data_IF_139818811176
#
_entry.id   IF_139818811176
#
_cell.length_a   1.000
_cell.length_b   1.000
_cell.length_c   1.000
_cell.angle_alpha   90.00
_cell.angle_beta   90.00
_cell.angle_gamma   90.00
#
_symmetry.space_group_name_H-M   'P 1'
#
loop_
_entity.id
_entity.type
_entity.pdbx_description
1 polymer ?
#
# COMPACT_ATOMS: atom_id res chain seq x y z
N UNK A 1 15.63 -4.77 -13.46
CA UNK A 1 14.13 -5.38 -13.76
C UNK A 1 13.18 -4.53 -13.86
N UNK A 2 11.87 -3.83 -14.52
CA UNK A 2 10.75 -3.66 -14.46
C UNK A 2 9.97 -4.08 -13.35
N UNK A 3 9.39 -2.82 -12.44
CA UNK A 3 8.42 -4.15 -11.46
C UNK A 3 7.61 -4.36 -12.37
N UNK A 4 6.48 -5.05 -11.72
CA UNK A 4 5.00 -5.21 -11.98
C UNK A 4 4.31 -4.35 -11.58
N UNK A 5 3.20 -3.78 -12.19
CA UNK A 5 1.89 -2.88 -12.46
C UNK A 5 0.57 -3.32 -12.24
N UNK A 6 0.31 -2.61 -11.13
CA UNK A 6 -1.33 -3.01 -11.57
C UNK A 6 -2.44 -2.18 -11.14
N UNK A 7 -3.26 -1.95 -12.09
CA UNK A 7 -4.34 -0.97 -11.81
C UNK A 7 -5.58 -1.14 -11.59
N UNK A 8 -6.28 -0.52 -10.52
CA UNK A 8 -7.42 -0.28 -9.80
C UNK A 8 -8.67 0.64 -10.80
N UNK A 9 -9.75 0.72 -11.30
CA UNK A 9 -10.33 1.02 -12.42
C UNK A 9 -11.72 1.28 -11.87
N UNK A 10 -12.20 2.28 -12.06
CA UNK A 10 -13.07 3.23 -11.37
C UNK A 10 -14.31 2.45 -11.68
N UNK A 11 -15.31 2.34 -10.64
CA UNK A 11 -16.52 1.40 -11.20
C UNK A 11 -16.11 -0.20 -10.28
N UNK A 12 -14.88 -0.92 -9.98
CA UNK A 12 -14.51 -1.57 -9.63
C UNK A 12 -14.80 -1.36 -8.68
N UNK A 13 -16.08 -3.02 -8.17
CA UNK A 13 -16.93 -3.49 -6.47
C UNK A 13 -15.80 -3.12 -5.47
N UNK A 14 -15.83 -2.03 -4.70
CA UNK A 14 -15.25 -2.18 -3.25
C UNK A 14 -15.93 -3.01 -2.13
N UNK A 15 -15.52 -4.06 -1.75
CA UNK A 15 -15.59 -4.63 -0.35
C UNK A 15 -16.07 -3.66 0.39
N UNK A 16 -17.18 -4.04 1.32
CA UNK A 16 -17.52 -3.55 2.94
C UNK A 16 -16.43 -4.20 3.81
N UNK A 17 -15.40 -4.42 4.51
CA UNK A 17 -14.34 -4.85 5.18
C UNK A 17 -14.61 -4.64 6.33
N UNK A 18 -14.82 -4.66 7.23
CA UNK A 18 -14.68 -4.77 8.68
C UNK A 18 -13.41 -4.90 9.22
N UNK A 19 -12.43 -4.54 10.24
CA UNK A 19 -11.38 -4.92 10.92
C UNK A 19 -11.53 -5.86 11.52
N UNK A 20 -11.07 -6.97 11.70
CA UNK A 20 -10.83 -8.25 13.31
C UNK A 20 -10.97 -7.29 14.01
N UNK A 21 -11.37 -7.82 15.52
CA UNK A 21 -11.44 -7.90 16.71
C UNK A 21 -9.78 -6.99 17.34
N UNK A 22 -10.12 -5.80 18.13
CA UNK A 22 -8.61 -5.48 18.73
C UNK A 22 -7.64 -4.66 17.54
N UNK A 23 -7.98 -4.60 16.42
CA UNK A 23 -7.74 -4.06 15.18
C UNK A 23 -8.48 -2.41 15.27
N UNK A 24 -7.45 -1.40 14.65
CA UNK A 24 -7.51 -0.59 13.93
C UNK A 24 -6.63 0.38 13.17
N UNK A 25 -7.84 1.41 12.25
CA UNK A 25 -7.04 2.00 11.46
C UNK A 25 -6.59 3.70 11.87
N UNK A 26 -5.20 4.13 11.69
CA UNK A 26 -5.07 5.83 12.34
C UNK A 26 -4.22 5.95 11.05
N UNK A 27 -4.35 7.28 11.38
CA UNK A 27 -3.43 7.76 10.05
C UNK A 27 -1.84 8.55 10.81
N UNK A 28 -1.33 8.58 10.71
CA UNK A 28 0.17 8.92 10.49
C UNK A 28 0.31 10.15 11.17
N UNK A 29 0.81 10.53 12.24
CA UNK A 29 1.36 11.72 12.70
C UNK A 29 2.53 12.01 13.02
N UNK A 30 3.12 13.51 12.22
CA UNK A 30 4.46 13.96 12.42
C UNK A 30 5.23 13.72 13.47
N UNK A 31 5.87 12.39 13.59
CA UNK A 31 6.68 12.72 14.79
C UNK A 31 7.59 11.08 14.44
N UNK A 32 8.92 11.06 14.57
CA UNK A 32 10.08 10.12 15.12
C UNK A 32 9.31 8.46 15.49
N UNK A 33 8.29 8.85 16.24
CA UNK A 33 8.01 7.86 16.55
C UNK A 33 7.35 6.96 15.27
N UNK A 34 6.33 7.93 14.81
CA UNK A 34 5.44 7.47 13.83
C UNK A 34 6.68 6.63 11.95
N UNK A 35 7.56 7.76 12.01
CA UNK A 35 8.39 7.33 11.19
C UNK A 35 9.08 5.80 11.29
N UNK A 36 9.74 6.02 13.14
CA UNK A 36 10.34 4.66 13.09
C UNK A 36 9.45 3.20 12.59
N UNK A 37 7.96 3.16 13.34
CA UNK A 37 7.13 2.68 12.88
C UNK A 37 6.99 2.16 11.44
N UNK A 38 6.91 3.16 10.72
CA UNK A 38 6.47 3.34 9.05
C UNK A 38 8.18 2.23 8.84
N UNK A 39 9.29 2.11 9.25
CA UNK A 39 10.26 1.73 8.68
C UNK A 39 10.03 0.28 9.36
N UNK A 40 9.58 -0.09 10.48
CA UNK A 40 9.21 -1.35 10.76
C UNK A 40 8.44 -2.76 10.38
N UNK A 41 7.20 -1.39 9.59
CA UNK A 41 6.61 -2.29 8.77
C UNK A 41 6.81 -2.27 7.20
N UNK A 42 8.15 -1.44 6.79
CA UNK A 42 8.45 -1.63 5.54
C UNK A 42 9.88 -2.81 5.77
N UNK A 43 10.29 -2.96 6.95
CA UNK A 43 11.24 -4.02 7.16
C UNK A 43 11.22 -5.13 6.15
N UNK A 44 12.02 -5.93 5.91
CA UNK A 44 12.18 -7.53 4.87
C UNK A 44 11.77 -7.60 3.26
N UNK A 45 12.21 -6.37 2.67
CA UNK A 45 11.20 -6.25 1.97
C UNK A 45 11.51 -5.28 1.10
N UNK A 46 10.81 -3.87 1.79
CA UNK A 46 10.63 -2.63 1.25
C UNK A 46 11.88 -2.23 1.31
N UNK A 47 12.41 -1.98 2.46
CA UNK A 47 13.58 -1.06 3.47
C UNK A 47 14.54 -1.65 3.74
N UNK A 48 15.72 -1.48 3.70
CA UNK A 48 16.73 -2.31 5.13
C UNK A 48 16.74 -2.26 6.32
N UNK A 49 17.74 -3.43 7.33
CA UNK A 49 17.34 -3.71 8.01
C UNK A 49 18.41 -2.23 8.86
N UNK A 50 18.95 -1.58 8.42
CA UNK A 50 19.65 -0.45 8.92
C UNK A 50 19.18 0.98 9.03
N UNK A 51 18.10 0.79 7.63
CA UNK A 51 17.06 2.11 7.38
C UNK A 51 16.57 3.00 8.72
N UNK A 52 17.21 4.24 8.26
CA UNK A 52 17.07 5.11 9.68
C UNK A 52 15.43 5.67 9.63
N UNK A 53 14.75 6.01 10.43
CA UNK A 53 13.22 6.94 10.55
C UNK A 53 12.90 7.86 9.29
N UNK A 54 14.39 8.92 9.16
CA UNK A 54 14.27 9.94 8.47
C UNK A 54 13.90 9.51 7.18
N UNK A 55 14.16 8.13 5.98
CA UNK A 55 14.08 7.76 5.13
C UNK A 55 12.48 7.85 4.70
N UNK A 56 11.88 7.97 5.52
CA UNK A 56 10.09 8.11 5.39
C UNK A 56 10.25 9.65 4.53
N UNK A 57 11.04 10.33 4.92
CA UNK A 57 10.58 12.07 4.36
C UNK A 57 10.82 11.83 2.74
N UNK A 58 11.91 11.09 2.17
CA UNK A 58 12.65 10.82 0.67
C UNK A 58 11.33 10.10 0.08
N UNK A 59 11.12 9.02 0.77
CA UNK A 59 10.31 8.02 0.30
C UNK A 59 9.00 8.37 0.00
N UNK A 60 8.59 8.83 0.67
CA UNK A 60 7.04 9.29 1.41
C UNK A 60 6.77 10.73 1.59
N UNK A 61 6.98 11.03 2.26
CA UNK A 61 6.67 12.68 2.61
C UNK A 61 6.81 13.46 0.93
N UNK A 62 8.10 13.07 0.32
CA UNK A 62 8.56 14.01 -0.67
C UNK A 62 8.00 13.53 -2.10
N UNK A 63 6.85 12.25 -2.20
CA UNK A 63 5.98 12.25 -3.09
C UNK A 63 5.12 13.66 -3.99
N UNK A 64 4.83 13.91 -5.00
CA UNK A 64 4.08 15.06 -5.35
C UNK A 64 2.95 14.53 -4.86
N UNK A 65 1.95 16.00 -4.68
CA UNK A 65 0.54 15.81 -4.22
C UNK A 65 0.47 14.90 -2.32
N UNK A 66 1.52 14.50 -2.26
CA UNK A 66 1.86 13.82 -0.99
C UNK A 66 1.53 14.67 0.58
N UNK A 67 0.19 14.26 1.26
CA UNK A 67 0.16 15.06 2.24
C UNK A 67 0.11 13.84 3.49
N UNK A 68 1.47 13.31 4.53
CA UNK A 68 1.39 12.07 5.10
C UNK A 68 0.38 12.32 6.11
N UNK A 69 0.04 13.61 6.58
CA UNK A 69 -0.96 12.73 7.53
C UNK A 69 -2.34 12.66 7.64
N UNK A 70 -2.69 12.81 6.11
CA UNK A 70 -4.07 12.24 5.36
C UNK A 70 -3.98 11.03 4.83
N UNK A 71 -2.64 10.78 3.97
CA UNK A 71 -2.62 10.05 2.73
C UNK A 71 -1.65 8.78 3.68
N UNK A 72 -1.38 8.58 4.77
CA UNK A 72 -0.44 7.49 5.24
C UNK A 72 -1.33 7.17 6.15
N UNK A 73 -1.23 5.70 6.21
CA UNK A 73 -2.40 5.41 7.18
C UNK A 73 -1.37 3.71 8.00
N UNK A 74 -1.61 3.77 9.29
CA UNK A 74 -1.22 2.50 10.03
C UNK A 74 -2.47 1.54 10.46
N UNK A 75 -2.02 -0.02 10.52
CA UNK A 75 -3.06 -0.83 11.15
C UNK A 75 -2.13 -0.78 12.47
N UNK A 76 -3.36 -0.36 13.76
CA UNK A 76 -2.56 -0.88 14.97
C UNK A 76 -3.49 -2.21 15.87
N UNK A 77 -2.96 -2.62 16.37
CA UNK A 77 -3.33 -3.28 17.04
C UNK A 77 -2.18 -3.39 18.98
N UNK A 78 -3.29 -3.49 19.64
CA UNK A 78 -2.63 -2.92 21.00
C UNK A 78 -2.01 -2.16 21.22
N UNK A 79 -2.04 -0.78 20.85
CA UNK A 79 -1.29 0.81 20.60
C UNK A 79 -0.27 0.55 19.83
N UNK A 80 0.28 -0.80 19.02
CA UNK A 80 1.43 -0.72 18.31
C UNK A 80 0.83 -0.60 16.66
N UNK A 81 1.85 0.23 16.37
CA UNK A 81 1.42 0.14 14.61
C UNK A 81 1.93 -0.84 13.85
N UNK A 82 1.32 -2.21 13.38
CA UNK A 82 1.89 -3.25 12.82
C UNK A 82 1.42 -3.32 11.22
N UNK A 83 1.64 -2.81 10.07
CA UNK A 83 0.90 -2.38 9.05
C UNK A 83 1.04 -0.94 8.62
N UNK A 84 1.19 -0.52 7.07
CA UNK A 84 1.45 0.61 6.84
C UNK A 84 0.97 0.53 5.40
N UNK A 85 0.11 1.61 4.90
CA UNK A 85 -0.01 2.10 3.38
C UNK A 85 -0.08 3.56 3.21
N UNK A 86 0.57 3.79 2.41
CA UNK A 86 0.01 5.48 1.47
C UNK A 86 -0.81 5.51 0.45
N UNK A 87 -1.60 6.32 0.11
CA UNK A 87 -2.76 5.89 -0.48
C UNK A 87 -2.47 7.69 -0.86
N UNK A 88 -2.44 8.13 -2.05
CA UNK A 88 -2.07 9.54 -2.87
C UNK A 88 -2.78 9.57 -3.96
N UNK A 89 -3.20 10.78 -3.71
CA UNK A 89 -4.16 11.03 -5.35
C UNK A 89 -3.61 12.14 -5.52
N UNK A 90 -3.44 12.18 -6.87
CA UNK A 90 -2.91 12.95 -8.19
C UNK A 90 -3.88 13.81 -8.72
N UNK A 91 -4.59 14.96 -8.31
CA UNK A 91 -5.69 15.62 -9.10
C UNK A 91 -5.54 16.35 -10.19
N UNK A 92 -4.42 16.38 -10.84
CA UNK A 92 -4.68 16.70 -11.90
C UNK A 92 -4.61 15.40 -13.24
N UNK A 93 -4.15 14.39 -12.60
CA UNK A 93 -4.19 13.31 -13.99
C UNK A 93 -5.72 12.28 -13.00
N UNK A 94 -6.26 12.88 -12.54
CA UNK A 94 -7.55 11.44 -11.81
C UNK A 94 -6.71 10.98 -11.28
N UNK A 95 -5.75 10.03 -10.36
CA UNK A 95 -5.40 8.89 -10.20
C UNK A 95 -4.89 8.81 -9.09
N UNK A 96 -5.02 7.65 -8.46
CA UNK A 96 -4.56 7.00 -7.13
C UNK A 96 -3.27 5.87 -7.15
N UNK A 97 -2.42 6.48 -6.17
CA UNK A 97 -1.21 5.89 -6.08
C UNK A 97 -1.42 5.36 -4.90
N UNK A 98 -1.16 3.66 -4.39
CA UNK A 98 -0.97 3.06 -3.47
C UNK A 98 0.19 2.62 -3.65
N UNK A 99 1.14 3.33 -2.34
CA UNK A 99 2.33 3.21 -2.36
C UNK A 99 3.15 2.30 -0.89
N UNK A 100 4.49 2.12 -0.71
CA UNK A 100 4.89 1.13 0.54
C UNK A 100 4.24 0.50 1.41
N UNK A 101 3.29 -0.65 1.02
CA UNK A 101 2.74 -1.76 1.51
C UNK A 101 3.26 -2.56 2.52
N UNK A 102 3.64 -2.20 3.76
CA UNK A 102 4.26 -3.20 4.49
C UNK A 102 3.32 -3.54 5.81
N UNK A 103 3.61 -5.02 6.06
CA UNK A 103 2.89 -5.60 7.42
C UNK A 103 4.45 -5.92 8.19
N UNK A 104 4.29 -5.83 9.85
CA UNK A 104 5.35 -6.28 10.47
C UNK A 104 5.62 -7.76 10.18
N UNK A 105 6.68 -8.88 10.51
CA UNK A 105 6.75 -9.86 9.79
C UNK A 105 6.18 -10.47 10.83
N UNK A 106 6.37 -10.63 12.52
CA UNK A 106 4.81 -11.26 12.92
C UNK A 106 3.74 -11.35 12.70
N UNK A 107 2.96 -10.27 11.84
CA UNK A 107 1.62 -9.84 11.76
C UNK A 107 1.18 -10.51 10.22
N UNK A 108 2.18 -10.70 9.22
CA UNK A 108 2.38 -11.89 8.07
C UNK A 108 1.31 -12.97 8.27
N UNK A 109 0.47 -13.03 7.03
CA UNK A 109 0.06 -14.21 6.75
C UNK A 109 -1.46 -14.29 7.66
N UNK A 110 -2.00 -13.23 8.33
CA UNK A 110 -3.12 -12.94 8.86
C UNK A 110 -4.43 -12.29 8.52
N UNK A 111 -3.97 -12.05 6.84
CA UNK A 111 -4.87 -11.45 5.92
C UNK A 111 -5.12 -10.28 6.53
N UNK A 112 -4.22 -9.09 6.57
CA UNK A 112 -4.54 -8.10 7.48
C UNK A 112 -4.19 -7.20 5.84
N UNK A 113 -3.92 -7.68 5.09
CA UNK A 113 -3.55 -7.22 3.54
C UNK A 113 -4.43 -6.41 2.89
N UNK A 114 -5.40 -6.97 3.13
CA UNK A 114 -6.77 -6.84 2.03
C UNK A 114 -7.46 -6.27 2.68
N UNK A 115 -7.26 -5.36 4.42
CA UNK A 115 -8.33 -4.48 4.78
C UNK A 115 -7.40 -2.85 4.88
N UNK A 116 -6.19 -3.39 4.21
CA UNK A 116 -5.39 -1.86 4.65
C UNK A 116 -5.55 -1.93 3.15
N UNK A 117 -5.49 -2.43 2.12
CA UNK A 117 -5.88 -2.12 0.65
C UNK A 117 -7.34 -1.70 0.58
N UNK A 118 -8.09 -2.28 1.29
CA UNK A 118 -9.77 -1.79 1.60
C UNK A 118 -9.42 -0.30 1.75
N UNK A 119 -9.05 0.50 2.93
CA UNK A 119 -9.19 1.46 3.23
C UNK A 119 -8.40 2.66 2.11
N UNK A 120 -7.37 2.06 1.47
CA UNK A 120 -7.00 2.84 0.45
C UNK A 120 -7.70 3.12 -0.74
N UNK A 121 -8.05 2.51 -1.19
CA UNK A 121 -9.11 1.82 -2.55
C UNK A 121 -10.57 2.90 -2.04
N UNK A 122 -10.95 2.43 -0.91
CA UNK A 122 -11.90 4.06 -0.38
C UNK A 122 -12.04 4.95 -0.28
N UNK A 123 -10.82 5.35 -0.02
CA UNK A 123 -9.99 6.57 0.44
C UNK A 123 -9.83 7.51 -0.95
N UNK A 124 -9.33 6.99 -1.98
CA UNK A 124 -9.08 7.26 -3.24
C UNK A 124 -10.06 7.53 -4.64
N UNK A 125 -10.84 6.18 -4.17
CA UNK A 125 -12.37 6.56 -4.81
C UNK A 125 -13.32 7.44 -4.78
N UNK A 126 -13.02 7.84 -2.99
CA UNK A 126 -13.95 9.18 -2.59
C UNK A 126 -13.56 10.67 -2.90
N UNK A 127 -11.82 10.40 -3.32
CA UNK A 127 -11.26 11.51 -3.92
C UNK A 127 -11.68 11.65 -5.00
N UNK A 128 -11.54 11.05 -5.89
CA UNK A 128 -12.44 10.86 -7.28
C UNK A 128 -11.57 10.37 -8.81
N UNK A 129 -10.90 8.96 -8.11
CA UNK A 129 -9.61 8.45 -8.92
C UNK A 129 -10.18 7.79 -9.92
N UNK A 130 -9.56 7.91 -11.04
CA UNK A 130 -10.21 6.89 -12.41
C UNK A 130 -9.81 5.68 -12.15
N UNK A 131 -8.71 6.08 -12.26
CA UNK A 131 -7.54 4.62 -11.77
C UNK A 131 -6.80 4.60 -10.60
N UNK A 132 -6.48 3.58 -9.78
CA UNK A 132 -5.62 3.69 -9.24
C UNK A 132 -4.17 3.06 -9.30
N UNK A 133 -3.16 3.32 -9.25
CA UNK A 133 -1.70 2.18 -9.91
C UNK A 133 -1.05 2.50 -8.84
N UNK A 134 -0.52 0.84 -8.70
CA UNK A 134 0.70 0.59 -7.90
C UNK A 134 1.86 -0.29 -9.15
N UNK A 135 2.65 -0.48 -8.17
CA UNK A 135 3.78 -1.16 -8.62
C UNK A 135 4.26 -1.95 -7.86
N UNK A 136 4.87 -3.21 -8.12
CA UNK A 136 5.21 -4.73 -7.20
C UNK A 136 6.26 -5.34 -7.98
N UNK A 137 6.75 -6.06 -7.14
CA UNK A 137 7.93 -7.39 -7.68
C UNK A 137 7.04 -8.35 -7.24
N UNK A 138 8.09 -9.46 -8.43
CA UNK A 138 7.64 -11.06 -8.81
C UNK A 138 7.37 -11.95 -7.48
N UNK A 139 8.50 -11.49 -6.87
CA UNK A 139 8.86 -12.62 -5.71
C UNK A 139 7.85 -11.94 -4.50
N UNK A 140 7.19 -11.25 -4.37
CA UNK A 140 5.77 -10.55 -3.54
C UNK A 140 4.23 -10.94 -3.44
N UNK A 141 4.74 -12.74 -3.96
CA UNK A 141 3.00 -13.41 -3.65
C UNK A 141 1.96 -12.97 -2.94
N UNK A 142 2.03 -12.80 -1.44
CA UNK A 142 1.50 -12.09 -0.98
C UNK A 142 0.71 -11.11 -1.14
N UNK A 143 1.69 -10.09 -1.08
CA UNK A 143 0.75 -8.65 -1.61
C UNK A 143 0.39 -8.60 -2.95
N UNK A 144 0.74 -9.23 -4.36
CA UNK A 144 0.08 -9.93 -5.66
C UNK A 144 -0.98 -9.89 -5.26
N UNK A 145 -1.41 -10.99 -4.07
CA UNK A 145 -2.59 -11.92 -3.93
C UNK A 145 -3.73 -10.87 -3.40
N UNK A 146 -2.96 -10.22 -2.41
CA UNK A 146 -4.25 -9.33 -1.76
C UNK A 146 -4.84 -7.87 -2.72
N UNK A 147 -3.56 -7.40 -3.78
CA UNK A 147 -3.89 -6.44 -4.56
C UNK A 147 -4.93 -7.09 -5.34
N UNK A 148 -4.81 -8.47 -6.15
CA UNK A 148 -5.83 -8.92 -6.77
C UNK A 148 -7.39 -9.46 -5.85
N UNK A 149 -7.37 -9.42 -4.79
CA UNK A 149 -8.17 -9.56 -3.85
C UNK A 149 -8.94 -8.53 -3.89
N UNK A 150 -7.88 -6.89 -3.80
CA UNK A 150 -8.91 -5.51 -3.54
C UNK A 150 -9.29 -5.42 -5.32
N UNK A 151 -9.43 -6.13 -6.12
CA UNK A 151 -9.55 -5.91 -7.03
C UNK A 151 -8.73 -5.18 -8.51
N UNK A 152 -7.55 -5.07 -8.07
CA UNK A 152 -6.39 -4.67 -8.53
C UNK A 152 -5.95 -5.65 -10.07
N UNK A 153 -5.72 -4.98 -11.66
CA UNK A 153 -5.40 -5.92 -12.39
C UNK A 153 -4.72 -5.48 -13.28
N UNK A 154 -3.79 -6.73 -13.36
CA UNK A 154 -2.34 -6.58 -14.01
C UNK A 154 -2.33 -5.80 -14.89
N UNK A 155 -1.11 -5.17 -15.79
CA UNK A 155 -0.60 -4.33 -16.44
C UNK A 155 0.04 -4.48 -17.57
N UNK A 156 -0.07 -5.01 -18.75
CA UNK A 156 1.21 -5.19 -19.66
C UNK A 156 1.59 -4.05 -20.49
N UNK A 157 2.29 -3.25 -19.71
CA UNK A 157 3.11 -2.22 -20.44
C UNK A 157 4.25 -2.46 -20.95
N UNK A 158 5.10 -3.27 -20.80
CA UNK A 158 6.44 -3.25 -21.50
C UNK A 158 6.27 -5.00 -21.96
N UNK A 159 7.28 -5.40 -23.37
CA UNK A 159 7.68 -6.66 -23.97
C UNK A 159 7.98 -7.79 -22.36
N UNK A 160 7.45 -8.68 -22.30
CA UNK A 160 7.55 -10.29 -21.62
C UNK A 160 6.55 -9.79 -20.40
N UNK A 161 5.93 -8.69 -19.91
CA UNK A 161 4.95 -8.50 -18.97
C UNK A 161 4.17 -9.98 -18.99
N UNK A 162 3.42 -9.89 -19.90
CA UNK A 162 2.33 -11.36 -20.01
C UNK A 162 2.88 -12.01 -19.85
N UNK A 163 4.16 -12.77 -20.10
CA UNK A 163 4.58 -13.99 -19.02
C UNK A 163 5.01 -13.88 -17.44
N UNK A 164 5.34 -13.02 -17.46
CA UNK A 164 5.86 -12.73 -15.87
C UNK A 164 4.49 -12.58 -15.20
N UNK A 165 3.71 -12.50 -15.52
CA UNK A 165 2.06 -12.26 -14.97
C UNK A 165 1.51 -13.76 -15.07
N UNK A 166 1.69 -14.82 -15.84
CA UNK A 166 1.60 -16.09 -15.86
C UNK A 166 1.82 -16.62 -14.63
N UNK A 167 3.19 -16.29 -14.31
CA UNK A 167 4.02 -16.74 -13.21
C UNK A 167 2.89 -16.71 -12.02
N UNK A 168 1.99 -15.56 -11.86
CA UNK A 168 1.88 -15.24 -10.50
C UNK A 168 0.45 -15.49 -10.51
N UNK A 169 -0.50 -15.52 -11.32
CA UNK A 169 -1.74 -15.64 -11.10
C UNK A 169 -1.93 -17.48 -11.74
#
# INVERSE_FOLDING_TARGET
MEQLKMFWLKGTPIADLELPEGYSIVNYKECVEDKAAWVECCKNGLVGDDTAPEFFDECVADVDDCVPEKDVFFIDHEGNHVGTISAIYHPEEKKGQVHMVGIVSEYRGKGLGKYINNVAVKKLAEQGAEYIYLTTDEWRFGAVKSYLTAGFVPVEYSTGMKERWEWEL
#
